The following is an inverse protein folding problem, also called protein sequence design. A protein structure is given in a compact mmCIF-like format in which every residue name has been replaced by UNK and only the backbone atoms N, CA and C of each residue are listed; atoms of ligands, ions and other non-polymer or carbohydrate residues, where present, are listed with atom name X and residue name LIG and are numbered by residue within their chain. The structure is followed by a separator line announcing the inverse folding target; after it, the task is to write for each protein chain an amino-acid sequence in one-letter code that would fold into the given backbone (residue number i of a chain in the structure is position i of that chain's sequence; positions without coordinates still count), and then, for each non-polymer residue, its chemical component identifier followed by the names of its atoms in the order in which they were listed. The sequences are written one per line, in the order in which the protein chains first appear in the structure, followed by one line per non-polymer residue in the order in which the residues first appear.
data_IF_423555535652
#
_entry.id   IF_423555535652
#
_cell.length_a   1.000
_cell.length_b   1.000
_cell.length_c   1.000
_cell.angle_alpha   90.00
_cell.angle_beta   90.00
_cell.angle_gamma   90.00
#
_symmetry.space_group_name_H-M   'P 1'
#
loop_
_entity.id
_entity.type
_entity.pdbx_description
1 polymer ?
#
# COMPACT_ATOMS: atom_id res chain seq x y z
N UNK A 1 19.71 -7.43 -6.95
CA UNK A 1 18.55 -5.78 -6.61
C UNK A 1 17.40 -6.60 -6.57
N UNK A 2 16.56 -7.16 -6.28
CA UNK A 2 15.12 -8.40 -5.94
C UNK A 2 14.07 -7.85 -7.26
N UNK A 3 14.41 -8.35 -8.29
CA UNK A 3 14.08 -8.46 -9.32
C UNK A 3 12.19 -8.29 -9.41
N UNK A 4 11.79 -8.81 -8.43
CA UNK A 4 10.14 -8.76 -7.73
C UNK A 4 9.56 -7.47 -7.64
N UNK A 5 10.38 -6.61 -7.08
CA UNK A 5 9.51 -5.08 -6.80
C UNK A 5 9.39 -5.05 -8.03
N UNK A 6 10.64 -4.97 -8.93
CA UNK A 6 10.81 -3.86 -10.17
C UNK A 6 9.25 -4.79 -11.05
N UNK A 7 9.00 -6.00 -10.74
CA UNK A 7 8.09 -6.20 -11.65
C UNK A 7 6.64 -5.66 -11.22
N UNK A 8 6.03 -5.48 -9.48
CA UNK A 8 4.74 -5.26 -9.44
C UNK A 8 5.31 -3.61 -9.93
N UNK A 9 6.15 -2.88 -9.65
CA UNK A 9 6.10 -1.58 -9.98
C UNK A 9 5.80 -1.26 -11.35
N UNK A 10 6.18 -2.55 -12.68
CA UNK A 10 5.77 -2.41 -14.10
C UNK A 10 4.32 -2.90 -14.05
N UNK A 11 3.88 -4.04 -13.45
CA UNK A 11 2.26 -4.32 -13.06
C UNK A 11 1.47 -2.52 -12.95
N UNK A 12 2.01 -2.24 -11.67
CA UNK A 12 1.22 -1.08 -11.80
C UNK A 12 0.92 0.00 -12.78
N UNK A 13 2.31 -0.18 -13.19
CA UNK A 13 2.46 1.60 -14.44
C UNK A 13 1.73 0.59 -15.49
N UNK A 14 1.55 -0.11 -15.97
CA UNK A 14 0.65 -0.90 -16.82
C UNK A 14 -0.60 -0.88 -16.53
N UNK A 15 -1.52 -0.80 -15.44
CA UNK A 15 -2.48 -0.35 -15.07
C UNK A 15 -2.88 0.99 -14.98
N UNK A 16 -1.91 1.76 -15.30
CA UNK A 16 -2.31 3.37 -15.14
C UNK A 16 -2.17 3.88 -13.97
N UNK A 17 -1.53 3.70 -13.27
CA UNK A 17 -1.55 3.65 -11.76
C UNK A 17 -2.62 4.12 -10.66
N UNK A 18 -3.30 3.24 -11.59
CA UNK A 18 -4.55 3.13 -10.56
C UNK A 18 -5.83 4.50 -10.63
N UNK A 19 -5.55 5.47 -11.79
CA UNK A 19 -5.79 6.49 -11.93
C UNK A 19 -7.41 6.00 -12.60
N UNK A 20 -8.44 6.79 -12.21
CA UNK A 20 -9.49 6.97 -13.17
C UNK A 20 -10.60 5.50 -12.58
N UNK A 21 -10.12 4.92 -11.85
CA UNK A 21 -11.08 3.64 -11.11
C UNK A 21 -12.24 4.49 -10.45
N UNK A 22 -13.04 3.54 -9.96
CA UNK A 22 -14.26 4.16 -8.89
C UNK A 22 -13.40 3.01 -7.44
N UNK A 23 -13.58 3.73 -6.48
CA UNK A 23 -13.23 3.94 -5.10
C UNK A 23 -13.09 2.12 -4.90
N UNK A 24 -14.04 1.14 -5.03
CA UNK A 24 -13.90 -0.19 -4.30
C UNK A 24 -12.70 -0.80 -5.49
N UNK A 25 -12.51 -0.31 -6.55
CA UNK A 25 -11.89 -1.24 -7.38
C UNK A 25 -10.45 -0.38 -7.10
N UNK A 26 -10.53 0.92 -6.47
CA UNK A 26 -8.97 0.99 -6.23
C UNK A 26 -8.51 0.58 -4.59
N UNK A 27 -9.28 0.61 -3.98
CA UNK A 27 -9.07 -0.26 -2.62
C UNK A 27 -8.69 -1.70 -2.44
N UNK A 28 -9.46 -2.54 -3.52
CA UNK A 28 -8.86 -3.54 -3.85
C UNK A 28 -7.66 -3.58 -4.46
N UNK A 29 -6.92 -2.42 -5.42
CA UNK A 29 -6.09 -2.63 -5.87
C UNK A 29 -4.98 -2.51 -5.15
N UNK A 30 -5.20 -1.18 -4.31
CA UNK A 30 -4.24 -0.86 -3.27
C UNK A 30 -4.25 -1.85 -2.26
N UNK A 31 -5.39 -2.36 -1.60
CA UNK A 31 -4.61 -3.45 -1.16
C UNK A 31 -3.83 -4.94 -1.06
N UNK A 32 -3.87 -5.23 -2.55
CA UNK A 32 -3.58 -6.09 -3.55
C UNK A 32 -1.68 -5.67 -3.24
N UNK A 33 -1.50 -4.60 -3.81
CA UNK A 33 0.10 -3.62 -4.01
C UNK A 33 0.61 -3.55 -2.90
N UNK A 34 -0.46 -3.56 -1.59
CA UNK A 34 0.32 -3.37 -0.67
C UNK A 34 0.73 -4.95 0.09
N UNK A 35 -0.14 -5.65 -0.19
CA UNK A 35 0.42 -7.08 0.27
C UNK A 35 1.58 -7.70 -0.38
N UNK A 36 1.79 -7.28 -1.88
CA UNK A 36 2.85 -7.93 -2.30
C UNK A 36 3.89 -7.24 -1.65
N UNK A 37 4.08 -5.94 -2.07
CA UNK A 37 5.36 -4.64 -1.55
C UNK A 37 5.89 -5.32 0.12
N UNK A 38 4.92 -5.14 0.92
CA UNK A 38 4.97 -5.66 2.25
C UNK A 38 5.24 -6.52 2.88
N UNK A 39 5.00 -7.68 1.78
CA UNK A 39 6.25 -8.97 1.92
C UNK A 39 7.45 -9.34 1.66
N UNK A 40 7.86 -8.39 0.47
CA UNK A 40 9.28 -8.39 -0.24
C UNK A 40 10.32 -7.36 0.85
N UNK A 41 10.24 -6.63 1.74
CA UNK A 41 10.75 -6.03 2.59
C UNK A 41 12.37 -5.45 2.58
N UNK A 42 11.92 -4.49 0.78
CA UNK A 42 13.35 -4.51 0.48
C UNK A 42 14.06 -3.43 0.80
N UNK A 43 13.74 -2.98 2.31
CA UNK A 43 14.42 -2.15 2.76
C UNK A 43 15.00 -2.93 3.74
N UNK A 44 16.62 -2.49 4.85
CA UNK A 44 16.88 -2.81 6.11
C UNK A 44 15.98 -2.41 7.04
N UNK A 45 15.49 -0.79 6.92
CA UNK A 45 14.21 -0.47 8.23
C UNK A 45 13.51 0.61 7.30
N UNK A 46 12.35 0.84 8.03
CA UNK A 46 11.32 1.74 7.09
C UNK A 46 10.68 1.05 6.38
N UNK A 47 10.59 0.20 6.15
CA UNK A 47 9.71 -0.77 4.92
C UNK A 47 8.29 0.03 4.87
N UNK A 48 7.51 -0.23 5.90
CA UNK A 48 6.37 0.15 6.38
C UNK A 48 6.01 1.90 5.86
N UNK A 49 7.17 2.59 6.73
CA UNK A 49 7.14 3.87 6.27
C UNK A 49 7.12 4.42 4.97
N UNK A 50 7.67 3.86 4.19
CA UNK A 50 8.25 4.30 2.51
C UNK A 50 6.65 3.66 1.93
N UNK A 51 6.77 2.23 2.26
CA UNK A 51 5.42 1.38 1.54
C UNK A 51 4.39 2.69 2.38
N UNK A 52 3.90 3.40 2.67
CA UNK A 52 2.61 4.09 3.38
C UNK A 52 2.84 5.49 2.92
N UNK A 53 3.80 5.68 2.60
CA UNK A 53 3.96 7.22 1.76
C UNK A 53 4.03 7.06 0.55
N UNK A 54 3.97 5.75 0.02
CA UNK A 54 4.02 5.31 -2.06
C UNK A 54 2.41 5.60 -2.16
N UNK A 55 1.72 4.58 -1.02
CA UNK A 55 0.51 4.46 -1.42
C UNK A 55 -0.31 5.65 -1.04
N UNK A 56 0.09 6.52 -0.61
CA UNK A 56 -0.53 7.86 -0.22
C UNK A 56 -0.42 8.48 -1.54
N UNK A 57 0.38 8.54 -1.78
CA UNK A 57 1.20 9.23 -3.12
C UNK A 57 0.35 9.36 -4.39
N UNK A 58 0.27 7.64 -4.60
CA UNK A 58 -0.70 6.46 -5.39
C UNK A 58 -2.15 6.93 -5.51
N UNK A 59 -2.72 6.60 -4.12
CA UNK A 59 -4.24 7.17 -3.80
C UNK A 59 -4.53 8.56 -4.15
N UNK A 60 -3.79 9.79 -4.05
CA UNK A 60 -3.96 11.16 -4.44
C UNK A 60 -3.68 11.44 -5.76
N UNK A 61 -2.84 11.09 -6.29
CA UNK A 61 -2.68 10.82 -7.63
C UNK A 61 -4.18 10.27 -8.59
N UNK A 62 -4.69 9.27 -7.96
CA UNK A 62 -6.21 8.92 -8.15
C UNK A 62 -7.07 10.17 -7.60
N UNK A 63 -7.21 11.06 -7.33
CA UNK A 63 -8.29 11.70 -6.47
C UNK A 63 -8.86 11.35 -5.25
N UNK A 64 -8.01 10.43 -4.07
CA UNK A 64 -8.59 10.13 -3.35
C UNK A 64 -7.40 10.12 -2.06
N UNK A 65 -8.06 10.26 -1.22
CA UNK A 65 -7.28 10.40 0.44
C UNK A 65 -7.25 9.46 1.51
N UNK A 66 -5.63 8.85 1.04
CA UNK A 66 -5.57 7.67 2.22
C UNK A 66 -5.40 7.84 3.40
N UNK A 67 -6.04 7.78 4.53
CA UNK A 67 -6.14 8.13 5.93
C UNK A 67 -5.78 7.00 6.45
N UNK A 68 -4.18 6.63 7.32
CA UNK A 68 -3.77 5.66 8.41
C UNK A 68 -4.09 5.76 9.57
N UNK A 69 -4.91 6.55 10.27
CA UNK A 69 -4.75 6.95 11.21
C UNK A 69 -5.94 5.83 12.37
N UNK A 70 -6.21 4.95 11.35
CA UNK A 70 -7.03 3.73 12.60
C UNK A 70 -6.12 2.76 12.40
N UNK A 71 -5.03 2.69 11.52
CA UNK A 71 -3.98 1.75 11.73
C UNK A 71 -2.85 1.15 12.30
N UNK A 72 -2.53 2.98 12.54
CA UNK A 72 -1.26 3.11 13.55
C UNK A 72 -2.07 2.91 15.00
N UNK A 73 -3.25 2.84 15.42
CA UNK A 73 -3.72 2.00 16.63
C UNK A 73 -4.08 0.48 17.12
N UNK A 74 -3.74 -0.02 15.64
CA UNK A 74 -3.46 -1.67 15.73
C UNK A 74 -2.31 -2.12 15.63
N UNK A 75 -1.37 -1.36 14.84
CA UNK A 75 0.10 -1.73 14.84
C UNK A 75 1.02 -1.59 16.23
N UNK A 76 0.48 -0.67 16.83
CA UNK A 76 1.46 -0.02 18.08
C UNK A 76 0.91 -1.43 19.41
N UNK A 77 -0.08 -2.27 18.98
CA UNK A 77 -0.50 -3.28 20.45
C UNK A 77 0.42 -4.57 19.83
N UNK A 78 1.20 -4.24 18.83
CA UNK A 78 1.55 -5.72 18.43
C UNK A 78 3.18 -5.68 17.63
N UNK A 79 4.01 -5.79 18.63
CA UNK A 79 5.44 -5.92 17.69
C UNK A 79 5.62 -6.89 16.98
N UNK A 80 6.14 -6.30 15.21
CA UNK A 80 6.41 -7.72 14.55
C UNK A 80 5.16 -7.74 13.73
N UNK A 81 3.88 -7.65 13.73
CA UNK A 81 3.26 -7.79 12.59
C UNK A 81 3.61 -6.80 12.06
N UNK A 82 3.66 -7.00 10.84
CA UNK A 82 4.12 -6.29 9.36
C UNK A 82 2.87 -6.13 9.02
N UNK A 83 2.22 -4.93 8.55
CA UNK A 83 0.56 -4.75 8.07
C UNK A 83 0.21 -5.56 7.16
N UNK A 84 -0.99 -6.31 7.13
CA UNK A 84 -1.44 -7.21 6.23
C UNK A 84 -2.30 -6.31 5.46
N UNK A 85 -2.60 -6.53 4.65
CA UNK A 85 -3.77 -6.26 3.01
C UNK A 85 -4.88 -5.80 4.03
N UNK A 86 -5.19 -6.97 5.13
CA UNK A 86 -6.64 -6.78 5.51
C UNK A 86 -7.05 -5.22 6.44
N UNK A 87 -5.56 -4.81 6.60
CA UNK A 87 -5.65 -3.18 7.67
C UNK A 87 -5.90 -1.86 6.65
N UNK A 88 -5.65 -2.74 5.39
CA UNK A 88 -6.41 -1.47 4.33
C UNK A 88 -7.70 -1.48 4.02
N UNK A 89 -8.12 -2.36 4.41
CA UNK A 89 -9.62 -2.24 4.44
C UNK A 89 -10.51 -1.09 5.53
N UNK A 90 -9.43 -1.04 6.43
CA UNK A 90 -9.66 -0.10 7.48
C UNK A 90 -9.04 1.65 6.85
N UNK A 91 -8.76 1.78 5.84
CA UNK A 91 -8.13 2.80 5.40
C UNK A 91 -9.43 3.38 4.76
N UNK A 92 -9.97 4.57 4.91
CA UNK A 92 -10.82 5.56 4.35
C UNK A 92 -10.32 6.12 3.46
N UNK A 93 -10.91 6.04 2.10
CA UNK A 93 -10.99 6.82 1.09
C UNK A 93 -12.09 7.35 0.79
#
# INVERSE_FOLDING_TARGET
MDDRVGAVLSELAEEGYLVGLDRETLLSSLAHFYGELNSMHPFHEGNGRALRAFLRQLSAAAGFQLDWSELSKAENARPGAGGSAHQLAAAHI
#
